data_IF_765172978980
#
_entry.id   IF_765172978980
#
_cell.length_a   1.000
_cell.length_b   1.000
_cell.length_c   1.000
_cell.angle_alpha   90.00
_cell.angle_beta   90.00
_cell.angle_gamma   90.00
#
_symmetry.space_group_name_H-M   'P 1'
#
loop_
_entity.id
_entity.type
_entity.pdbx_description
1 polymer ?
#
# COMPACT_ATOMS: atom_id res chain seq x y z
N UNK A 1 9.63 6.67 0.98
CA UNK A 1 8.95 5.68 2.19
C UNK A 1 7.84 6.80 2.97
N UNK A 2 8.25 8.11 3.54
CA UNK A 2 7.17 8.52 4.62
C UNK A 2 6.11 8.93 3.82
N UNK A 3 6.29 9.41 2.31
CA UNK A 3 5.09 9.52 1.37
C UNK A 3 4.11 8.16 1.08
N UNK A 4 4.97 7.57 0.75
CA UNK A 4 4.32 6.08 0.22
C UNK A 4 3.54 5.37 2.00
N UNK A 5 4.19 5.66 2.99
CA UNK A 5 3.40 5.24 4.17
C UNK A 5 1.97 6.13 4.54
N UNK A 6 2.44 7.51 4.35
CA UNK A 6 1.39 8.43 4.75
C UNK A 6 0.25 7.94 3.36
N UNK A 7 0.31 7.96 2.38
CA UNK A 7 -0.89 7.60 1.55
C UNK A 7 -1.72 6.03 2.01
N UNK A 8 -0.63 5.09 2.42
CA UNK A 8 -1.32 3.70 2.83
C UNK A 8 -1.80 4.33 4.49
N UNK A 9 -1.28 4.98 5.49
CA UNK A 9 -1.92 4.98 6.36
C UNK A 9 -3.24 5.89 6.35
N UNK A 10 -3.08 6.81 5.50
CA UNK A 10 -4.31 8.22 5.92
C UNK A 10 -5.45 7.91 4.95
N UNK A 11 -5.28 6.80 3.67
CA UNK A 11 -5.87 6.79 2.79
C UNK A 11 -6.51 5.35 1.81
N UNK A 12 -5.76 4.36 1.96
CA UNK A 12 -5.78 2.80 1.72
C UNK A 12 -6.30 2.02 3.01
N UNK A 13 -5.66 2.32 4.34
CA UNK A 13 -6.02 1.82 4.97
C UNK A 13 -7.61 1.81 5.73
N UNK A 14 -7.80 3.44 5.60
CA UNK A 14 -9.53 3.13 6.17
C UNK A 14 -10.39 2.58 5.45
N UNK A 15 -9.46 3.33 3.62
CA UNK A 15 -10.79 2.69 2.47
C UNK A 15 -10.78 1.21 2.72
N UNK A 16 -9.96 0.51 3.06
CA UNK A 16 -10.18 -0.86 2.94
C UNK A 16 -11.44 -1.26 4.25
N UNK A 17 -10.67 -0.89 5.21
CA UNK A 17 -11.10 -0.77 6.31
C UNK A 17 -12.85 -0.98 6.28
N UNK A 18 -13.31 -0.03 5.46
CA UNK A 18 -14.74 0.89 5.42
C UNK A 18 -15.35 -0.36 4.06
N UNK A 19 -14.41 -0.81 3.16
CA UNK A 19 -14.96 -1.33 2.09
C UNK A 19 -15.12 -3.02 2.94
N UNK A 20 -14.18 -3.27 3.49
CA UNK A 20 -14.38 -4.79 4.24
C UNK A 20 -14.08 -5.81 3.07
N UNK A 21 -12.94 -5.73 2.19
CA UNK A 21 -12.63 -6.68 1.16
C UNK A 21 -12.80 -8.41 1.19
N UNK A 22 -12.89 -9.01 0.65
CA UNK A 22 -13.31 -10.46 0.68
C UNK A 22 -12.04 -11.32 0.31
N UNK A 23 -10.97 -10.12 -0.54
CA UNK A 23 -9.57 -10.48 -1.55
C UNK A 23 -9.14 -9.47 -1.19
N UNK A 24 -7.62 -9.37 -0.77
CA UNK A 24 -7.09 -7.96 -1.21
C UNK A 24 -5.78 -8.39 -2.88
N UNK A 25 -6.00 -7.63 -3.87
CA UNK A 25 -5.26 -7.43 -4.80
C UNK A 25 -4.66 -6.42 -4.93
N UNK A 26 -3.32 -6.63 -5.27
CA UNK A 26 -2.33 -6.03 -4.95
C UNK A 26 -1.56 -5.63 -6.61
N UNK A 27 -2.19 -4.44 -7.43
CA UNK A 27 -1.19 -4.25 -8.29
C UNK A 27 0.26 -4.06 -8.28
N UNK A 28 1.25 -4.31 -7.94
CA UNK A 28 2.69 -4.35 -7.43
C UNK A 28 3.79 -3.77 -8.27
N UNK A 29 3.59 -2.42 -8.53
CA UNK A 29 4.39 -1.77 -9.34
C UNK A 29 5.64 -1.74 -8.39
N UNK A 30 6.96 -1.25 -8.61
CA UNK A 30 8.23 -0.67 -8.49
C UNK A 30 9.03 -0.15 -8.84
N UNK A 31 7.91 0.96 -9.86
CA UNK A 31 8.71 2.29 -10.70
C UNK A 31 8.85 3.30 -9.76
N UNK A 32 8.44 3.33 -8.41
CA UNK A 32 8.73 4.28 -7.79
C UNK A 32 9.97 4.35 -6.65
N UNK A 33 10.80 3.26 -6.92
CA UNK A 33 11.58 2.96 -6.41
C UNK A 33 12.92 3.87 -6.56
N UNK A 34 13.83 4.14 -6.24
CA UNK A 34 14.82 5.13 -6.44
C UNK A 34 15.57 5.02 -7.15
N UNK A 35 16.05 5.19 -8.34
CA UNK A 35 16.78 5.35 -9.38
C UNK A 35 16.34 4.33 -10.62
N UNK A 36 14.98 4.07 -10.26
CA UNK A 36 14.00 3.76 -11.70
C UNK A 36 13.33 4.99 -12.87
N UNK A 37 13.71 4.83 -14.15
CA UNK A 37 14.06 5.87 -15.20
C UNK A 37 12.37 6.29 -15.39
N UNK A 38 11.95 5.97 -14.93
CA UNK A 38 10.03 6.02 -15.29
C UNK A 38 9.08 6.93 -14.06
N UNK A 39 9.22 6.31 -12.51
CA UNK A 39 8.20 6.78 -11.77
C UNK A 39 8.92 7.88 -11.02
N UNK A 40 9.93 8.47 -11.05
CA UNK A 40 10.24 9.85 -10.74
C UNK A 40 10.46 9.94 -9.17
N UNK A 41 10.02 8.81 -8.44
CA UNK A 41 9.81 8.61 -6.71
C UNK A 41 11.55 8.42 -6.34
N UNK A 42 11.36 8.19 -5.12
CA UNK A 42 12.43 7.86 -4.13
C UNK A 42 12.34 6.83 -2.86
N UNK A 43 11.39 6.15 -3.55
CA UNK A 43 11.13 4.91 -2.65
C UNK A 43 12.02 3.82 -2.14
N UNK A 44 12.75 3.04 -0.88
CA UNK A 44 13.78 2.14 -0.90
C UNK A 44 13.32 0.88 -0.82
N UNK A 45 13.71 -0.38 -1.26
CA UNK A 45 13.20 -1.23 -0.95
C UNK A 45 12.75 -1.95 0.19
N UNK A 46 13.05 -1.26 1.48
CA UNK A 46 12.94 -1.50 2.84
C UNK A 46 11.24 -0.99 3.04
N UNK A 47 11.02 0.24 1.91
CA UNK A 47 10.16 0.98 2.41
C UNK A 47 8.94 0.35 1.71
N UNK A 48 8.87 -0.24 0.79
CA UNK A 48 8.40 -1.68 -0.22
C UNK A 48 8.05 -2.45 0.78
N UNK A 49 9.31 -3.15 1.36
CA UNK A 49 9.01 -4.38 2.44
C UNK A 49 8.09 -3.77 3.50
N UNK A 50 8.10 -2.61 4.16
CA UNK A 50 7.48 -2.52 5.10
C UNK A 50 5.93 -2.40 4.86
N UNK A 51 5.59 -1.67 3.86
CA UNK A 51 4.45 -1.54 3.20
C UNK A 51 3.67 -2.67 2.76
N UNK A 52 4.14 -3.96 2.55
CA UNK A 52 3.91 -5.46 2.20
C UNK A 52 3.87 -5.95 3.50
N UNK A 53 4.31 -5.67 4.32
CA UNK A 53 4.12 -6.57 5.80
C UNK A 53 2.60 -5.38 6.76
N UNK A 54 2.23 -4.21 6.03
CA UNK A 54 1.04 -3.54 6.82
C UNK A 54 -0.03 -4.39 5.78
N UNK A 55 0.35 -4.49 4.52
CA UNK A 55 -0.68 -5.38 3.61
C UNK A 55 -1.16 -6.68 4.02
N UNK A 56 0.08 -7.69 4.94
CA UNK A 56 -0.56 -8.84 5.00
C UNK A 56 -0.91 -8.61 6.73
N UNK A 57 -1.11 -7.78 7.69
CA UNK A 57 -1.66 -7.23 8.53
C UNK A 57 -2.71 -7.45 8.06
N UNK A 58 -3.55 -6.40 7.49
CA UNK A 58 -4.65 -5.66 6.99
C UNK A 58 -5.55 -7.19 5.93
N UNK A 59 -4.59 -7.33 5.85
CA UNK A 59 -5.21 -8.83 4.98
C UNK A 59 -5.64 -9.84 5.71
N UNK A 60 -5.25 -10.23 6.89
CA UNK A 60 -5.26 -10.90 7.76
C UNK A 60 -6.36 -10.58 8.66
N UNK A 61 -6.62 -9.07 8.71
CA UNK A 61 -8.03 -8.79 9.92
C UNK A 61 -8.84 -8.46 9.04
N UNK A 62 -8.87 -8.12 7.53
CA UNK A 62 -9.80 -7.92 6.65
C UNK A 62 -10.32 -9.09 5.72
N UNK A 63 -9.55 -10.01 5.52
CA UNK A 63 -10.59 -10.86 4.52
C UNK A 63 -8.80 -12.26 5.36
N UNK A 64 -8.46 -12.42 5.87
CA UNK A 64 -8.72 -13.92 6.46
C UNK A 64 -7.09 -14.51 5.61
N UNK A 65 -6.58 -13.13 5.86
CA UNK A 65 -4.91 -13.38 5.28
C UNK A 65 -4.86 -13.31 3.19
N UNK A 66 -6.38 -13.21 2.75
CA UNK A 66 -6.12 -13.62 1.39
C UNK A 66 -5.40 -12.38 0.62
N UNK A 67 -4.46 -12.27 0.30
CA UNK A 67 -3.62 -11.20 -0.21
C UNK A 67 -3.11 -11.93 -1.69
N UNK A 68 -2.97 -11.10 -2.81
CA UNK A 68 -2.25 -11.54 -4.19
C UNK A 68 -1.76 -10.63 -4.12
N UNK A 69 -0.09 -10.60 -4.36
CA UNK A 69 0.67 -9.36 -5.11
C UNK A 69 1.18 -9.87 -6.54
N UNK A 70 0.49 -9.05 -7.57
CA UNK A 70 0.94 -9.11 -8.82
C UNK A 70 2.17 -8.45 -9.25
N UNK A 71 3.34 -8.73 -9.59
CA UNK A 71 4.28 -7.93 -10.30
C UNK A 71 3.80 -7.35 -11.60
N UNK A 72 4.11 -6.12 -11.02
CA UNK A 72 3.89 -5.13 -12.74
C UNK A 72 4.72 -3.94 -13.30
N UNK A 73 5.10 -2.75 -12.43
CA UNK A 73 6.04 -2.25 -13.61
C UNK A 73 7.37 -2.46 -12.33
N UNK A 74 8.81 -1.63 -12.72
CA UNK A 74 9.30 -1.69 -12.20
C UNK A 74 10.97 -1.79 -13.50
N UNK A 75 11.38 -0.84 -13.38
CA UNK A 75 12.45 -0.80 -14.93
C UNK A 75 13.40 -0.43 -15.06
N UNK A 76 13.81 -0.26 -13.17
CA UNK A 76 15.59 -0.13 -12.91
C UNK A 76 16.15 -1.32 -12.12
N UNK A 77 16.57 -2.71 -12.81
CA UNK A 77 16.43 -3.70 -12.51
C UNK A 77 16.80 -4.43 -11.08
N UNK A 78 18.18 -3.36 -10.53
CA UNK A 78 18.71 -3.50 -9.01
C UNK A 78 17.64 -3.82 -8.03
N UNK A 79 17.41 -2.46 -8.52
CA UNK A 79 16.21 -1.67 -7.57
C UNK A 79 15.16 -2.61 -7.40
N UNK A 80 14.38 -3.01 -8.60
CA UNK A 80 13.43 -4.37 -8.83
C UNK A 80 13.67 -5.63 -8.06
N UNK A 81 14.86 -5.53 -8.31
CA UNK A 81 15.67 -7.15 -7.64
C UNK A 81 15.58 -6.98 -6.22
N UNK A 82 15.88 -5.29 -5.36
CA UNK A 82 15.79 -5.38 -3.67
C UNK A 82 14.59 -4.99 -3.49
N UNK A 83 13.57 -4.52 -4.15
CA UNK A 83 12.24 -4.32 -3.15
C UNK A 83 11.29 -5.65 -3.45
N UNK A 84 11.61 -6.53 -4.97
CA UNK A 84 11.08 -8.02 -4.75
C UNK A 84 11.33 -8.80 -3.30
N UNK A 85 12.79 -8.58 -3.25
CA UNK A 85 13.24 -9.31 -1.85
C UNK A 85 12.51 -8.89 -0.78
N UNK A 86 12.67 -7.72 -0.72
CA UNK A 86 12.28 -7.32 0.76
C UNK A 86 10.57 -7.45 1.16
N UNK A 87 9.74 -7.31 -0.47
CA UNK A 87 8.23 -7.95 -0.27
C UNK A 87 8.39 -9.33 0.07
N UNK A 88 8.64 -10.30 -0.85
CA UNK A 88 8.74 -11.66 -0.76
C UNK A 88 9.54 -12.04 1.18
N UNK A 89 10.54 -11.34 1.48
CA UNK A 89 10.69 -11.59 3.04
C UNK A 89 9.19 -11.65 3.60
N UNK A 90 8.23 -10.34 3.58
CA UNK A 90 7.76 -9.74 4.14
C UNK A 90 6.59 -11.08 3.99
N UNK A 91 6.25 -11.31 2.92
CA UNK A 91 5.26 -11.74 2.71
C UNK A 91 5.20 -13.82 3.27
N UNK A 92 6.78 -14.58 3.58
CA UNK A 92 6.91 -15.41 3.93
C UNK A 92 7.40 -15.28 5.27
N UNK A 93 7.17 -14.35 6.07
CA UNK A 93 7.57 -14.18 7.40
C UNK A 93 6.08 -13.92 8.08
N UNK A 94 5.81 -14.84 9.27
CA UNK A 94 4.56 -14.55 10.16
C UNK A 94 4.19 -13.41 10.41
N UNK A 95 2.89 -12.69 10.68
CA UNK A 95 2.71 -10.72 11.09
C UNK A 95 3.57 -10.98 12.22
N UNK A 96 4.23 -9.14 12.22
CA UNK A 96 4.62 -8.97 13.34
C UNK A 96 3.78 -9.26 14.41
N UNK A 97 4.78 -9.87 15.07
CA UNK A 97 4.14 -9.24 16.80
C UNK A 97 4.02 -8.14 16.88
N UNK A 98 2.86 -7.68 18.08
CA UNK A 98 2.55 -6.33 18.22
C UNK A 98 3.26 -5.39 18.62
N UNK A 99 4.98 -5.52 18.82
CA UNK A 99 6.43 -4.68 19.54
C UNK A 99 7.37 -4.48 18.10
N UNK A 100 6.65 -4.74 17.09
CA UNK A 100 7.51 -4.60 15.88
C UNK A 100 7.38 -3.40 15.11
N UNK A 101 7.00 -2.12 16.05
CA UNK A 101 6.41 -0.69 15.39
C UNK A 101 6.67 -0.27 14.12
N UNK A 102 6.12 -0.46 12.84
CA UNK A 102 6.88 0.06 12.04
C UNK A 102 7.42 1.84 11.84
N UNK A 103 8.11 1.96 10.96
CA UNK A 103 8.96 3.24 10.53
C UNK A 103 8.37 4.38 11.48
N UNK A 104 8.83 5.30 12.30
CA UNK A 104 8.31 6.26 12.85
C UNK A 104 7.00 6.91 12.40
N UNK A 105 6.03 6.76 13.10
CA UNK A 105 5.01 7.83 13.58
C UNK A 105 4.63 9.02 13.59
N UNK A 106 5.49 9.57 12.45
CA UNK A 106 6.42 11.25 12.39
C UNK A 106 4.84 11.32 11.41
N UNK A 107 3.38 12.21 11.91
CA UNK A 107 3.04 12.85 11.17
C UNK A 107 3.14 13.57 9.75
N UNK A 108 2.54 12.92 8.97
CA UNK A 108 3.22 13.37 7.18
C UNK A 108 3.02 15.28 7.51
N UNK A 109 3.91 15.66 7.51
CA UNK A 109 3.94 17.20 8.05
C UNK A 109 4.12 17.99 6.87
N UNK A 110 3.01 18.36 5.39
CA UNK A 110 2.67 18.58 4.31
C UNK A 110 3.65 19.65 3.87
N UNK A 111 4.82 20.05 4.27
CA UNK A 111 5.70 21.39 4.19
C UNK A 111 6.43 20.91 2.78
N UNK A 112 5.43 21.40 1.67
CA UNK A 112 5.54 21.19 0.07
C UNK A 112 4.41 20.64 -0.84
N UNK A 113 3.55 19.53 0.23
CA UNK A 113 3.02 18.53 -0.52
C UNK A 113 1.31 19.53 -1.15
N UNK A 114 1.98 19.41 -2.55
CA UNK A 114 1.43 20.06 -3.72
C UNK A 114 -0.09 19.43 -3.28
N UNK A 115 -1.12 20.93 -3.91
CA UNK A 115 -2.47 20.23 -3.54
C UNK A 115 -3.14 19.13 -4.92
N UNK A 116 -2.19 18.50 -5.43
CA UNK A 116 -1.95 17.50 -6.21
C UNK A 116 -2.23 16.37 -5.46
N UNK A 117 -1.45 16.27 -4.77
CA UNK A 117 -1.73 15.16 -3.46
C UNK A 117 -3.17 15.40 -2.69
N UNK A 118 -3.24 16.59 -2.21
CA UNK A 118 -4.57 16.31 -1.60
C UNK A 118 -5.81 16.07 -2.60
N UNK A 119 -5.86 16.42 -4.18
CA UNK A 119 -6.18 16.16 -5.02
C UNK A 119 -6.76 14.72 -5.52
N UNK A 120 -5.57 14.19 -5.30
CA UNK A 120 -5.43 12.57 -5.94
C UNK A 120 -6.03 11.72 -4.40
N UNK A 121 -5.61 12.28 -3.13
CA UNK A 121 -6.31 11.64 -2.28
C UNK A 121 -7.82 11.93 -2.20
N UNK A 122 -8.21 12.76 -2.28
CA UNK A 122 -9.84 13.14 -2.85
C UNK A 122 -10.49 12.31 -3.66
N UNK A 123 -9.37 12.24 -4.45
CA UNK A 123 -10.06 11.04 -6.19
C UNK A 123 -10.32 9.69 -5.69
N UNK A 124 -9.24 8.92 -4.66
CA UNK A 124 -9.23 7.60 -4.28
C UNK A 124 -10.30 7.60 -3.44
N UNK A 125 -10.50 8.39 -2.17
CA UNK A 125 -11.79 8.20 -1.34
C UNK A 125 -13.02 8.37 -1.94
N UNK A 126 -13.16 9.05 -3.01
CA UNK A 126 -14.87 8.98 -3.72
C UNK A 126 -15.02 7.69 -4.77
N UNK A 127 -13.83 7.38 -5.27
CA UNK A 127 -13.69 5.94 -5.65
C UNK A 127 -14.14 5.20 -4.49
N UNK A 128 -13.15 4.56 -3.51
CA UNK A 128 -13.39 3.90 -2.50
C UNK A 128 -14.81 4.27 -1.69
N UNK A 129 -15.44 5.32 -1.87
CA UNK A 129 -17.29 5.26 -1.38
C UNK A 129 -17.84 5.08 -2.24
N UNK A 130 -17.83 4.81 -3.60
CA UNK A 130 -18.69 4.22 -4.78
C UNK A 130 -17.96 2.74 -4.76
N UNK A 131 -17.17 2.31 -4.23
CA UNK A 131 -16.78 0.57 -4.08
C UNK A 131 -17.87 0.15 -3.08
N UNK A 132 -17.77 0.43 -2.30
CA UNK A 132 -18.63 0.33 -0.55
C UNK A 132 -19.82 0.39 -0.91
N UNK A 133 -20.67 1.69 -1.79
CA UNK A 133 -22.01 1.20 -2.32
C UNK A 133 -22.39 0.44 -3.00
N UNK A 134 -21.60 0.01 -3.75
CA UNK A 134 -21.85 -0.90 -5.08
C UNK A 134 -21.64 -2.33 -4.03
N UNK A 135 -20.49 -2.96 -3.45
CA UNK A 135 -20.90 -3.96 -2.68
C UNK A 135 -22.13 -3.92 -1.70
N UNK A 136 -22.49 -3.35 -1.04
CA UNK A 136 -23.55 -3.14 -0.16
C UNK A 136 -24.75 -3.37 -1.25
N UNK A 137 -25.51 -3.00 -2.30
CA UNK A 137 -25.97 -3.03 -3.24
C UNK A 137 -25.85 -4.92 -3.52
N UNK A 138 -24.82 -5.59 -3.88
CA UNK A 138 -24.21 -6.84 -4.61
C UNK A 138 -24.88 -7.51 -2.70
N UNK A 139 -24.09 -7.32 -1.86
CA UNK A 139 -24.82 -8.48 -0.79
C UNK A 139 -26.24 -8.41 -0.37
N UNK A 140 -26.99 -7.47 -0.86
CA UNK A 140 -28.92 -7.86 -0.83
C UNK A 140 -29.10 -8.31 -1.58
N UNK A 141 -28.47 -9.05 -2.59
CA UNK A 141 -28.69 -10.22 -4.02
C UNK A 141 -28.70 -11.66 -3.31
#
# INVERSE_FOLDING_TARGET
DACLWAACAEVLLPAARRFKPDILLVSAGFDAAAGDPLGGARCTPRGFGLLARELCSVAESLCGGRLILALEGGYEPHALMACVAEVTTALMESPPSSGDAPLRKEPFSPRGSSRLAAEALRGIRRCALSLCSQKAATRRR
#
